data_IF_878459018102
#
_entry.id   IF_878459018102
#
_cell.length_a   1.000
_cell.length_b   1.000
_cell.length_c   1.000
_cell.angle_alpha   90.00
_cell.angle_beta   90.00
_cell.angle_gamma   90.00
#
_symmetry.space_group_name_H-M   'P 1'
#
loop_
_entity.id
_entity.type
_entity.pdbx_description
1 polymer ?
#
# COMPACT_ATOMS: atom_id res chain seq x y z
N UNK A 1 3.49 -18.11 13.59
CA UNK A 1 2.39 -18.61 13.10
C UNK A 1 3.42 -18.80 11.52
N UNK A 2 3.33 -19.26 10.77
CA UNK A 2 3.95 -20.39 9.48
C UNK A 2 2.88 -21.23 8.51
N UNK A 3 3.38 -21.20 7.65
CA UNK A 3 2.87 -23.01 7.09
C UNK A 3 4.33 -22.80 6.06
N UNK A 4 4.13 -24.83 6.09
CA UNK A 4 5.95 -25.19 5.31
C UNK A 4 4.80 -26.41 4.54
N UNK A 5 5.38 -25.88 3.27
CA UNK A 5 4.79 -26.87 2.35
C UNK A 5 6.20 -27.69 1.94
N UNK A 6 5.86 -29.15 2.05
CA UNK A 6 7.35 -29.86 0.76
C UNK A 6 6.80 -30.82 -0.30
N UNK A 7 7.12 -30.38 -1.34
CA UNK A 7 6.66 -31.23 -2.40
C UNK A 7 8.09 -32.15 -2.75
N UNK A 8 8.09 -33.27 -2.84
CA UNK A 8 9.32 -34.35 -2.97
C UNK A 8 9.01 -35.30 -4.22
N UNK A 9 10.61 -35.08 -4.70
CA UNK A 9 10.50 -35.78 -5.72
C UNK A 9 10.12 -35.65 -7.05
N UNK A 10 9.55 -34.36 -7.02
CA UNK A 10 8.99 -33.45 -8.23
C UNK A 10 10.54 -33.12 -9.58
N UNK A 11 10.11 -34.02 -10.49
CA UNK A 11 11.41 -34.32 -11.55
C UNK A 11 13.15 -34.48 -10.70
N UNK A 12 13.14 -35.49 -9.91
CA UNK A 12 13.85 -35.87 -9.39
C UNK A 12 14.92 -34.92 -7.96
N UNK A 13 14.03 -33.87 -7.51
CA UNK A 13 14.06 -33.03 -7.01
C UNK A 13 13.31 -32.74 -5.64
N UNK A 14 13.57 -32.27 -4.60
CA UNK A 14 12.86 -31.47 -3.83
C UNK A 14 12.75 -30.29 -3.37
N UNK A 15 11.40 -29.86 -3.23
CA UNK A 15 10.99 -28.40 -3.23
C UNK A 15 10.05 -28.04 -1.99
N UNK A 16 10.28 -26.51 -1.42
CA UNK A 16 10.16 -26.30 0.06
C UNK A 16 9.64 -25.51 -0.13
N UNK A 17 8.77 -24.53 0.10
CA UNK A 17 8.18 -23.71 0.42
C UNK A 17 7.98 -23.19 2.17
N UNK A 18 8.62 -21.67 2.43
CA UNK A 18 8.53 -22.33 4.15
C UNK A 18 8.05 -20.05 4.21
N UNK A 19 6.77 -20.23 4.79
CA UNK A 19 6.24 -18.99 4.81
C UNK A 19 6.31 -18.49 6.06
N UNK A 20 7.16 -17.87 6.97
CA UNK A 20 7.04 -17.63 8.16
C UNK A 20 6.43 -16.13 8.56
N UNK A 21 6.16 -16.02 9.91
CA UNK A 21 5.42 -14.28 10.27
C UNK A 21 4.39 -14.74 9.17
N UNK A 22 3.10 -14.96 8.85
CA UNK A 22 1.56 -14.38 8.57
C UNK A 22 1.77 -13.47 8.87
N UNK A 23 0.42 -12.53 8.22
CA UNK A 23 0.02 -11.23 8.77
C UNK A 23 -0.52 -11.31 9.70
N UNK A 24 -1.50 -12.38 9.64
CA UNK A 24 -2.51 -12.92 11.19
C UNK A 24 -2.66 -14.19 10.81
N UNK A 25 -3.38 -14.65 12.50
CA UNK A 25 -3.92 -16.15 12.66
C UNK A 25 -4.58 -16.98 11.52
N UNK A 26 -4.15 -17.99 11.29
CA UNK A 26 -5.09 -19.06 10.19
C UNK A 26 -5.94 -20.12 11.30
N UNK A 27 -7.24 -20.59 10.92
CA UNK A 27 -7.93 -21.65 10.87
C UNK A 27 -7.24 -23.25 10.37
N UNK A 28 -6.08 -23.56 10.53
CA UNK A 28 -5.37 -24.70 10.38
C UNK A 28 -6.58 -26.30 9.70
N UNK A 29 -7.38 -26.54 10.65
CA UNK A 29 -8.40 -26.82 10.28
C UNK A 29 -9.37 -27.00 8.78
N UNK A 30 -9.53 -25.79 8.49
CA UNK A 30 -10.31 -25.23 7.56
C UNK A 30 -9.04 -25.08 6.26
N UNK A 31 -8.06 -25.16 6.72
CA UNK A 31 -7.32 -24.85 5.69
C UNK A 31 -6.62 -26.19 4.63
N UNK A 32 -6.45 -25.70 3.26
CA UNK A 32 -6.11 -26.73 2.43
C UNK A 32 -5.60 -26.56 1.26
N UNK A 33 -4.82 -27.79 0.83
CA UNK A 33 -4.24 -27.57 -0.51
C UNK A 33 -5.15 -28.04 -1.62
N UNK A 34 -4.73 -27.95 -2.75
CA UNK A 34 -5.03 -28.26 -4.43
C UNK A 34 -3.63 -28.99 -5.46
N UNK A 35 -3.55 -29.90 -5.65
CA UNK A 35 -2.59 -30.25 -6.64
C UNK A 35 -2.89 -29.59 -8.26
N UNK A 36 -3.03 -29.23 -9.07
CA UNK A 36 -3.10 -28.75 -10.45
C UNK A 36 -2.30 -29.61 -11.38
N UNK A 37 -2.26 -29.03 -12.57
CA UNK A 37 -1.30 -30.03 -13.65
C UNK A 37 -0.30 -28.64 -13.51
N UNK A 38 1.30 -28.80 -12.83
CA UNK A 38 2.31 -28.21 -12.75
C UNK A 38 2.04 -26.85 -11.92
N UNK A 39 0.68 -27.33 -10.67
CA UNK A 39 1.08 -26.29 -9.75
C UNK A 39 0.57 -26.71 -8.18
N UNK A 40 1.24 -26.21 -7.41
CA UNK A 40 0.26 -26.40 -6.23
C UNK A 40 -0.62 -25.19 -5.54
N UNK A 41 -2.02 -25.13 -5.35
CA UNK A 41 -2.82 -23.92 -4.59
C UNK A 41 -3.06 -24.13 -3.31
N UNK A 42 -2.36 -23.55 -2.66
CA UNK A 42 -2.73 -23.36 -1.23
C UNK A 42 -3.55 -22.61 -0.57
N UNK A 43 -4.84 -22.78 0.33
CA UNK A 43 -5.33 -22.42 0.67
C UNK A 43 -5.78 -22.21 2.53
N UNK A 44 -5.43 -21.30 2.49
CA UNK A 44 -5.39 -20.36 3.75
C UNK A 44 -6.34 -20.18 4.65
N UNK A 45 -7.22 -20.51 5.43
CA UNK A 45 -8.49 -20.03 5.77
C UNK A 45 -8.11 -18.96 7.38
N UNK A 46 -8.98 -17.50 7.22
CA UNK A 46 -8.20 -16.87 7.88
C UNK A 46 -9.09 -17.19 9.63
N UNK A 47 -8.41 -16.90 10.24
CA UNK A 47 -9.12 -16.94 11.48
C UNK A 47 -9.89 -15.58 11.95
N UNK A 48 -10.12 -14.83 11.36
CA UNK A 48 -11.24 -13.68 11.50
C UNK A 48 -11.45 -13.52 9.97
N UNK A 49 -12.81 -12.55 9.45
CA UNK A 49 -12.85 -12.25 8.39
C UNK A 49 -12.65 -10.84 8.59
N UNK A 50 -11.56 -10.70 7.66
CA UNK A 50 -10.84 -9.64 7.04
C UNK A 50 -9.79 -9.42 6.33
N UNK A 51 -9.80 -8.54 5.79
CA UNK A 51 -8.63 -7.66 4.86
C UNK A 51 -7.26 -8.12 5.29
N UNK A 52 -6.61 -9.06 4.30
CA UNK A 52 -5.21 -8.93 4.64
C UNK A 52 -4.01 -7.61 3.70
N UNK A 53 -3.63 -6.60 4.29
CA UNK A 53 -3.07 -6.01 3.15
C UNK A 53 -1.25 -6.64 2.38
N UNK A 54 -1.08 -7.58 3.00
CA UNK A 54 0.10 -8.34 2.41
C UNK A 54 -0.32 -10.09 2.98
N UNK A 55 0.51 -11.26 2.47
CA UNK A 55 0.74 -12.44 3.11
C UNK A 55 1.35 -12.80 4.68
N UNK A 56 2.61 -12.02 4.59
CA UNK A 56 3.27 -11.59 5.95
C UNK A 56 2.81 -11.01 6.41
N UNK A 57 3.52 -10.38 8.13
CA UNK A 57 3.72 -9.43 8.69
C UNK A 57 4.20 -8.05 7.79
N UNK A 58 5.23 -8.46 7.83
CA UNK A 58 6.44 -8.00 7.19
C UNK A 58 5.58 -7.39 5.90
N UNK A 59 4.99 -7.89 4.76
CA UNK A 59 4.27 -7.46 3.45
C UNK A 59 3.51 -6.20 4.15
N UNK A 60 2.70 -6.83 5.35
CA UNK A 60 1.42 -5.50 5.91
C UNK A 60 2.84 -4.12 6.42
N UNK A 61 3.67 -4.28 7.08
CA UNK A 61 4.59 -3.24 7.35
C UNK A 61 4.72 -2.41 6.25
N UNK A 62 5.28 -2.92 5.10
CA UNK A 62 5.70 -2.09 3.61
C UNK A 62 4.96 -1.83 3.36
N UNK A 63 3.23 -2.26 3.21
CA UNK A 63 2.41 -1.24 3.04
C UNK A 63 2.07 -0.39 3.57
N UNK A 64 1.61 -0.43 4.93
CA UNK A 64 1.72 0.86 5.58
C UNK A 64 2.53 1.80 5.49
N UNK A 65 3.88 1.22 5.55
CA UNK A 65 5.34 2.54 5.32
C UNK A 65 5.12 3.47 4.05
N UNK A 66 4.57 2.63 2.93
CA UNK A 66 3.37 3.14 1.60
C UNK A 66 2.24 4.23 1.68
N UNK A 67 1.93 4.08 2.16
CA UNK A 67 0.42 4.67 3.04
C UNK A 67 0.90 6.20 3.29
N UNK A 68 0.78 7.74 2.45
CA UNK A 68 0.65 8.68 2.87
C UNK A 68 0.36 9.00 4.50
N UNK A 69 0.59 9.44 5.71
CA UNK A 69 0.78 9.85 6.51
C UNK A 69 -0.89 11.02 7.00
N UNK A 70 -1.69 11.19 6.39
CA UNK A 70 -2.66 11.87 6.00
C UNK A 70 -2.87 12.44 7.57
N UNK A 71 -2.69 13.05 8.28
CA UNK A 71 -2.79 13.22 9.51
C UNK A 71 -4.44 14.58 9.43
N UNK A 72 -5.41 14.47 9.95
CA UNK A 72 -6.85 14.72 9.29
C UNK A 72 -7.52 15.79 10.19
N UNK A 73 -6.34 16.47 10.74
CA UNK A 73 -6.89 17.60 11.69
C UNK A 73 -6.79 19.29 11.35
N UNK A 74 -6.44 19.27 10.20
CA UNK A 74 -6.11 20.32 8.92
C UNK A 74 -6.00 19.85 7.32
N UNK A 75 -6.61 19.75 6.70
CA UNK A 75 -6.64 19.55 5.07
C UNK A 75 -5.17 20.28 4.75
N UNK A 76 -4.78 21.47 5.12
CA UNK A 76 -3.88 22.42 4.11
C UNK A 76 -2.68 22.01 4.95
N UNK A 77 -2.79 21.59 6.00
CA UNK A 77 -1.08 21.11 7.05
C UNK A 77 -1.08 19.25 6.39
N UNK A 78 -2.13 18.47 6.17
CA UNK A 78 -1.66 17.58 5.61
C UNK A 78 -0.60 17.29 4.15
N UNK A 79 -1.38 18.54 3.31
CA UNK A 79 -0.80 18.06 2.02
C UNK A 79 0.44 18.81 1.91
N UNK A 80 1.09 19.55 3.23
CA UNK A 80 2.13 20.09 3.17
C UNK A 80 3.07 19.24 3.92
N UNK A 81 2.77 18.43 5.03
CA UNK A 81 3.61 17.17 5.53
C UNK A 81 3.60 15.86 3.95
N UNK A 82 2.56 15.93 3.33
CA UNK A 82 2.74 14.93 2.39
C UNK A 82 3.77 15.41 1.31
N UNK A 83 3.68 16.44 0.97
CA UNK A 83 4.50 16.83 -0.31
C UNK A 83 6.06 17.05 0.27
N UNK A 84 6.43 17.24 1.49
CA UNK A 84 7.38 17.08 2.46
C UNK A 84 8.59 15.83 1.86
N UNK A 85 7.37 14.74 2.80
CA UNK A 85 7.81 13.53 2.77
C UNK A 85 8.28 13.25 0.80
N UNK A 86 7.22 13.28 0.03
CA UNK A 86 7.59 13.29 -1.55
C UNK A 86 8.91 13.86 -1.82
N UNK A 87 9.65 14.93 -0.86
CA UNK A 87 10.72 15.65 -1.57
C UNK A 87 11.82 14.85 -1.12
N UNK A 88 11.39 14.42 -0.20
CA UNK A 88 12.48 13.45 1.15
C UNK A 88 13.16 12.49 -0.03
N UNK A 89 11.76 11.95 -0.10
CA UNK A 89 11.96 10.30 -0.86
C UNK A 89 12.13 10.23 -2.22
N UNK A 90 11.90 11.66 -3.27
CA UNK A 90 12.04 11.67 -4.66
C UNK A 90 13.24 11.92 -5.09
N UNK A 91 13.66 11.55 -6.42
CA UNK A 91 14.24 11.64 -7.04
C UNK A 91 14.15 13.38 -7.48
N UNK A 92 15.70 13.63 -7.92
CA UNK A 92 15.55 15.82 -8.20
C UNK A 92 14.39 15.71 -9.50
N UNK A 93 14.03 15.12 -10.61
CA UNK A 93 13.00 15.10 -11.41
C UNK A 93 11.67 16.04 -10.69
N UNK A 94 11.32 14.77 -9.54
CA UNK A 94 10.14 14.62 -9.01
C UNK A 94 9.40 16.08 -8.09
N UNK A 95 10.93 16.85 -7.22
CA UNK A 95 11.18 18.01 -6.70
C UNK A 95 10.57 19.21 -7.76
N UNK A 96 11.13 18.71 -9.06
CA UNK A 96 10.91 20.10 -9.80
C UNK A 96 9.53 20.17 -10.37
N UNK A 97 8.74 18.98 -10.51
CA UNK A 97 7.41 18.85 -11.17
C UNK A 97 6.34 19.47 -9.72
N UNK A 98 6.73 19.03 -8.39
CA UNK A 98 6.54 19.48 -7.45
C UNK A 98 6.49 20.66 -7.14
N UNK A 99 7.38 21.60 -7.48
CA UNK A 99 7.40 22.89 -6.83
C UNK A 99 6.75 24.03 -8.04
N UNK A 100 6.71 23.19 -9.46
CA UNK A 100 6.41 24.06 -10.64
C UNK A 100 4.58 23.91 -10.25
N UNK A 101 3.72 22.68 -9.82
CA UNK A 101 2.54 22.57 -9.64
C UNK A 101 1.84 23.25 -8.43
N UNK A 102 2.58 23.40 -7.24
CA UNK A 102 2.68 24.39 -6.33
C UNK A 102 2.51 25.70 -6.39
N UNK A 103 3.32 25.90 -7.24
CA UNK A 103 3.81 27.50 -7.72
C UNK A 103 2.60 27.85 -8.59
N UNK A 104 2.26 26.68 -9.58
CA UNK A 104 0.97 26.83 -10.61
C UNK A 104 -0.39 27.11 -9.91
N UNK A 105 -0.55 26.57 -8.94
CA UNK A 105 -1.80 26.00 -8.13
C UNK A 105 -2.20 27.43 -7.32
N UNK A 106 -0.46 27.67 -6.64
CA UNK A 106 -0.69 29.08 -5.67
C UNK A 106 -1.36 29.92 -6.45
N UNK A 107 -0.78 30.62 -7.93
CA UNK A 107 -1.28 31.48 -8.74
C UNK A 107 -2.69 31.45 -9.00
N UNK A 108 -3.31 30.11 -9.45
CA UNK A 108 -4.66 30.16 -9.59
C UNK A 108 -5.23 30.10 -8.73
N UNK A 109 -5.16 29.86 -7.06
CA UNK A 109 -5.75 30.21 -6.43
C UNK A 109 -5.81 31.73 -6.43
N UNK A 110 -4.66 32.46 -6.51
CA UNK A 110 -4.67 34.10 -6.51
C UNK A 110 -5.25 34.77 -7.46
N UNK A 111 -5.66 33.84 -8.20
CA UNK A 111 -6.25 34.83 -9.97
C UNK A 111 -7.68 34.88 -10.26
N UNK A 112 -8.31 33.64 -8.70
CA UNK A 112 -9.70 33.49 -9.05
C UNK A 112 -10.68 33.99 -7.96
N UNK A 113 -9.82 35.09 -7.76
CA UNK A 113 -10.71 35.80 -6.37
C UNK A 113 -11.23 37.10 -6.59
N UNK A 114 -11.82 37.49 -7.46
CA UNK A 114 -12.29 39.33 -7.35
C UNK A 114 -13.12 39.94 -8.70
N UNK A 115 -13.91 39.45 -9.14
CA UNK A 115 -15.04 39.57 -10.25
C UNK A 115 -16.17 39.45 -10.47
N UNK A 116 -16.57 38.65 -9.31
CA UNK A 116 -18.33 38.89 -9.26
C UNK A 116 -18.77 39.63 -7.98
N UNK A 117 -18.65 41.21 -8.27
CA UNK A 117 -19.62 41.97 -7.40
C UNK A 117 -20.20 42.35 -8.68
N UNK A 118 -21.81 41.99 -8.71
CA UNK A 118 -22.28 42.54 -9.97
C UNK A 118 -23.82 43.29 -9.31
N UNK A 119 -23.88 44.42 -10.30
CA UNK A 119 -24.70 45.11 -10.13
C UNK A 119 -25.76 46.47 -9.00
N UNK A 120 -25.82 47.35 -10.11
CA UNK A 120 -26.48 48.22 -9.74
C UNK A 120 -26.62 49.31 -8.60
N UNK A 121 -25.44 50.34 -8.29
CA UNK A 121 -26.57 51.66 -8.54
C UNK A 121 -25.45 53.11 -8.26
#
# INVERSE_FOLDING_TARGET
RSVQVLVQELDGKNYQLNITNLAKNIKPDASYHKVKTDMLVLFLCKSEQQKWAGVTAEDVRASEARKPKVNSDDPNAGMMDLMKQMYDEGDDKMKQMLNKTWYESQQKTLKGGNDLENLDL
#
